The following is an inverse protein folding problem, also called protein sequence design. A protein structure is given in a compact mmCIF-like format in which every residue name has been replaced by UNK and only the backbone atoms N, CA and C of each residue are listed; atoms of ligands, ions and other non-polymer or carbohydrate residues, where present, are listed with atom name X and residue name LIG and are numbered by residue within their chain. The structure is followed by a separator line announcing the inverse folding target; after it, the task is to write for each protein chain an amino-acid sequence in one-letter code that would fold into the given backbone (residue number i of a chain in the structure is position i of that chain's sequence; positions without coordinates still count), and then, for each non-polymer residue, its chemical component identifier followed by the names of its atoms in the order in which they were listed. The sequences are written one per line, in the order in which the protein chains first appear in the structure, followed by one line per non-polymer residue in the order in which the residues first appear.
data_IF_031457222025
#
_entry.id   IF_031457222025
#
_cell.length_a   1.000
_cell.length_b   1.000
_cell.length_c   1.000
_cell.angle_alpha   90.00
_cell.angle_beta   90.00
_cell.angle_gamma   90.00
#
_symmetry.space_group_name_H-M   'P 1'
#
loop_
_entity.id
_entity.type
_entity.pdbx_description
1 polymer ?
#
# COMPACT_ATOMS: atom_id res chain seq x y z
N UNK A 1 36.89 -39.14 28.59
CA UNK A 1 36.16 -38.48 29.46
C UNK A 1 36.03 -36.99 28.56
N UNK A 2 37.30 -36.56 28.99
CA UNK A 2 37.20 -34.91 28.95
C UNK A 2 37.16 -34.53 27.42
N UNK A 3 37.94 -35.25 26.55
CA UNK A 3 37.60 -35.10 25.27
C UNK A 3 36.40 -35.23 24.43
N UNK A 4 35.33 -36.38 24.39
CA UNK A 4 34.13 -36.52 24.57
C UNK A 4 33.08 -34.89 24.78
N UNK A 5 33.43 -34.66 26.30
CA UNK A 5 32.75 -33.08 26.13
C UNK A 5 33.45 -31.88 25.65
N UNK A 6 34.31 -31.78 24.98
CA UNK A 6 34.70 -30.67 23.82
C UNK A 6 34.51 -30.71 22.82
N UNK A 7 34.41 -32.10 22.51
CA UNK A 7 33.66 -32.54 20.74
C UNK A 7 32.31 -31.90 20.82
N UNK A 8 31.23 -32.64 21.93
CA UNK A 8 29.71 -32.31 22.03
C UNK A 8 29.63 -30.42 22.45
N UNK A 9 30.62 -29.71 22.97
CA UNK A 9 30.48 -28.55 23.04
C UNK A 9 30.99 -27.78 21.86
N UNK A 10 31.42 -28.08 20.97
CA UNK A 10 31.92 -27.39 19.20
C UNK A 10 30.52 -28.08 18.79
N UNK A 11 30.20 -29.06 18.68
CA UNK A 11 29.16 -29.25 17.75
C UNK A 11 27.54 -28.35 18.38
N UNK A 12 27.38 -28.10 19.28
CA UNK A 12 26.53 -27.60 20.29
C UNK A 12 26.49 -25.89 19.53
N UNK A 13 27.54 -25.96 19.53
CA UNK A 13 28.07 -23.93 19.34
C UNK A 13 28.45 -24.13 17.73
N UNK A 14 28.24 -25.06 16.91
CA UNK A 14 28.34 -25.04 15.48
C UNK A 14 26.71 -24.59 15.06
N UNK A 15 25.74 -25.45 15.94
CA UNK A 15 24.15 -25.51 15.67
C UNK A 15 23.73 -24.01 16.13
N UNK A 16 24.32 -23.32 16.93
CA UNK A 16 23.64 -22.10 17.27
C UNK A 16 23.77 -21.18 16.15
N UNK A 17 25.10 -21.13 15.19
CA UNK A 17 25.35 -20.33 14.23
C UNK A 17 24.20 -20.68 12.68
N UNK A 18 23.60 -21.15 12.67
CA UNK A 18 22.94 -21.69 11.32
C UNK A 18 21.51 -21.06 11.30
N UNK A 19 20.97 -20.56 12.56
CA UNK A 19 19.66 -19.61 12.82
C UNK A 19 19.58 -18.52 11.76
N UNK A 20 20.97 -17.73 11.57
CA UNK A 20 21.01 -16.32 10.73
C UNK A 20 20.97 -16.91 9.24
N UNK A 21 19.76 -16.33 8.45
CA UNK A 21 19.00 -15.84 7.72
C UNK A 21 18.24 -16.94 6.70
N UNK A 22 17.17 -17.07 7.63
CA UNK A 22 16.17 -17.81 6.56
C UNK A 22 15.65 -16.35 6.02
N UNK A 23 15.47 -16.26 4.63
CA UNK A 23 15.37 -15.21 3.53
C UNK A 23 13.90 -15.12 3.79
N UNK A 24 12.82 -13.95 4.45
CA UNK A 24 11.57 -13.38 4.59
C UNK A 24 10.79 -13.40 3.71
N UNK A 25 9.80 -13.92 3.93
CA UNK A 25 8.81 -13.83 2.51
C UNK A 25 7.77 -12.83 2.43
N UNK A 26 7.50 -11.69 2.04
CA UNK A 26 6.00 -11.20 2.31
C UNK A 26 5.27 -11.08 1.10
N UNK A 27 4.08 -11.38 1.10
CA UNK A 27 2.99 -11.19 -0.40
C UNK A 27 2.19 -9.76 -0.09
N UNK A 28 2.03 -8.99 -0.65
CA UNK A 28 2.11 -7.66 -1.08
C UNK A 28 0.40 -7.74 -2.11
N UNK A 29 -0.79 -7.67 -1.15
CA UNK A 29 -1.84 -7.38 -1.92
C UNK A 29 -2.02 -6.26 -2.37
N UNK A 30 -2.64 -5.88 -3.74
CA UNK A 30 -2.69 -5.11 -4.50
C UNK A 30 -4.15 -5.25 -4.88
N UNK A 31 -4.86 -3.73 -4.85
CA UNK A 31 -6.38 -4.03 -5.62
C UNK A 31 -6.76 -3.54 -7.20
N UNK A 32 -5.46 -3.38 -7.91
CA UNK A 32 -5.57 -2.80 -9.17
C UNK A 32 -5.05 -4.11 -9.99
N UNK A 33 -5.43 -4.13 -11.03
CA UNK A 33 -4.77 -5.09 -11.96
C UNK A 33 -3.22 -5.03 -12.16
N UNK A 34 -2.57 -5.90 -13.34
CA UNK A 34 -1.05 -5.57 -13.10
C UNK A 34 -0.75 -4.56 -14.22
N UNK A 35 -1.76 -4.05 -14.98
CA UNK A 35 -0.89 -3.07 -15.99
C UNK A 35 -1.91 -2.18 -15.83
N UNK A 36 -2.58 -1.78 -14.43
CA UNK A 36 -2.28 -0.39 -14.10
C UNK A 36 -0.84 0.05 -13.23
N UNK A 37 -0.53 1.22 -13.23
CA UNK A 37 0.47 2.01 -13.26
C UNK A 37 0.89 1.75 -11.54
N UNK A 38 0.08 1.85 -10.90
CA UNK A 38 -0.21 1.60 -9.21
C UNK A 38 0.82 0.16 -8.75
N UNK A 39 0.01 -0.93 -9.28
CA UNK A 39 0.42 -2.05 -9.61
C UNK A 39 2.03 -2.29 -10.07
N UNK A 40 2.38 -1.17 -11.25
CA UNK A 40 3.37 -1.26 -11.59
C UNK A 40 4.60 -0.94 -10.71
N UNK A 41 4.30 -0.12 -10.32
CA UNK A 41 4.78 0.95 -9.16
C UNK A 41 5.37 0.23 -8.08
N UNK A 42 4.19 -0.54 -7.48
CA UNK A 42 4.16 -1.23 -6.32
C UNK A 42 5.15 -2.64 -6.46
N UNK A 43 4.95 -3.60 -7.74
CA UNK A 43 6.22 -4.17 -8.28
C UNK A 43 7.33 -3.74 -8.33
N UNK A 44 7.51 -2.57 -9.19
CA UNK A 44 9.03 -1.89 -8.54
C UNK A 44 9.90 -1.84 -7.66
N UNK A 45 8.80 -1.28 -6.55
CA UNK A 45 9.01 -1.21 -5.35
C UNK A 45 9.34 -2.47 -4.60
N UNK A 46 8.43 -3.69 -4.68
CA UNK A 46 8.96 -4.88 -4.48
C UNK A 46 10.24 -5.87 -4.88
N UNK A 47 10.89 -5.10 -6.25
CA UNK A 47 12.12 -5.93 -6.59
C UNK A 47 13.15 -5.16 -6.08
N UNK A 48 12.71 -3.65 -5.96
CA UNK A 48 14.12 -2.93 -5.20
C UNK A 48 14.11 -3.19 -3.87
N UNK A 49 12.62 -3.47 -3.07
CA UNK A 49 13.77 -4.25 -1.69
C UNK A 49 14.14 -5.43 -1.65
N UNK A 50 13.54 -6.52 -2.41
CA UNK A 50 14.54 -7.59 -2.65
C UNK A 50 15.75 -7.28 -3.13
N UNK A 51 16.18 -6.64 -4.31
CA UNK A 51 17.31 -6.43 -4.77
C UNK A 51 18.83 -5.67 -3.29
N UNK A 52 17.83 -4.63 -2.91
CA UNK A 52 18.74 -3.93 -1.72
C UNK A 52 19.07 -4.56 -0.19
N UNK A 53 17.76 -5.21 -0.13
CA UNK A 53 17.96 -6.36 1.38
C UNK A 53 19.20 -7.53 0.48
N UNK A 54 19.31 -7.66 -0.38
CA UNK A 54 19.74 -8.96 -1.18
C UNK A 54 19.27 -10.06 -0.59
N UNK A 55 18.51 -10.11 -1.06
CA UNK A 55 17.44 -11.24 -0.60
C UNK A 55 17.21 -11.57 0.34
N UNK A 56 17.29 -10.92 1.60
CA UNK A 56 16.92 -11.25 2.86
C UNK A 56 15.47 -10.77 3.39
N UNK A 57 15.11 -10.00 2.52
CA UNK A 57 13.53 -10.19 1.93
C UNK A 57 12.92 -10.01 0.64
N UNK A 58 12.17 -10.68 0.60
CA UNK A 58 11.47 -11.01 -0.98
C UNK A 58 10.02 -10.14 -0.84
N UNK A 59 9.75 -9.83 -1.58
CA UNK A 59 8.16 -9.28 -1.55
C UNK A 59 7.30 -9.69 -2.87
N UNK A 60 6.66 -10.29 -2.65
CA UNK A 60 6.15 -11.09 -4.03
C UNK A 60 4.88 -9.97 -4.29
N UNK A 61 4.16 -9.49 -5.19
CA UNK A 61 3.01 -8.80 -5.54
C UNK A 61 1.82 -9.66 -5.92
N UNK A 62 1.01 -9.46 -5.60
CA UNK A 62 -0.69 -10.02 -5.91
C UNK A 62 -1.36 -8.94 -6.20
N UNK A 63 -1.42 -8.94 -7.48
CA UNK A 63 -2.78 -7.64 -8.20
C UNK A 63 -4.00 -8.04 -8.63
N UNK A 64 -4.62 -6.93 -9.00
CA UNK A 64 -6.34 -7.97 -8.88
C UNK A 64 -7.02 -8.15 -8.35
N UNK A 65 -6.87 -8.21 -7.04
CA UNK A 65 -7.15 -8.58 -5.90
C UNK A 65 -7.15 -9.86 -5.61
N UNK A 66 -5.92 -10.58 -6.49
CA UNK A 66 -6.38 -11.39 -5.93
C UNK A 66 -5.86 -12.69 -4.91
N UNK A 67 -5.34 -11.91 -3.95
CA UNK A 67 -4.42 -12.15 -2.00
C UNK A 67 -6.05 -11.54 -1.49
N UNK A 68 -6.34 -10.42 -1.82
CA UNK A 68 -7.66 -10.10 -1.02
C UNK A 68 -8.33 -8.82 -1.76
N UNK A 69 -9.53 -9.06 -1.83
CA UNK A 69 -10.32 -7.74 -2.70
C UNK A 69 -9.95 -6.63 -2.03
N UNK A 70 -10.09 -5.12 -3.25
CA UNK A 70 -10.06 -3.96 -2.58
C UNK A 70 -10.15 -3.59 -1.61
N UNK A 71 -11.58 -3.84 -0.96
CA UNK A 71 -11.90 -3.45 0.17
C UNK A 71 -11.69 -3.62 1.52
N UNK A 72 -11.07 -5.20 1.31
CA UNK A 72 -10.48 -5.98 1.97
C UNK A 72 -9.06 -5.69 3.20
N UNK A 73 -8.11 -4.85 2.06
CA UNK A 73 -6.92 -4.76 2.29
C UNK A 73 -6.18 -4.25 3.24
N UNK A 74 -6.93 -2.87 3.63
CA UNK A 74 -6.95 -2.15 4.58
C UNK A 74 -6.94 -3.42 6.32
N UNK A 75 -7.90 -4.03 6.23
CA UNK A 75 -8.59 -5.04 7.69
C UNK A 75 -7.13 -6.09 7.64
N UNK A 76 -6.85 -6.64 5.74
CA UNK A 76 -6.06 -7.82 6.01
C UNK A 76 -4.47 -7.14 6.48
N UNK A 77 -4.30 -6.30 6.35
CA UNK A 77 -2.74 -5.93 6.58
C UNK A 77 -2.85 -5.26 8.00
N UNK A 78 -4.23 -4.68 8.60
CA UNK A 78 -4.05 -4.31 9.94
C UNK A 78 -4.20 -5.54 10.30
N UNK A 79 -4.47 -6.69 10.66
CA UNK A 79 -4.83 -8.05 11.26
C UNK A 79 -3.82 -8.66 11.28
N UNK A 80 -2.86 -8.75 10.24
CA UNK A 80 -1.53 -9.49 10.08
C UNK A 80 -2.00 -10.41 9.19
N UNK A 81 -3.08 -10.23 8.80
CA UNK A 81 -3.21 -11.54 7.53
C UNK A 81 -2.44 -11.40 6.32
N UNK A 82 -1.79 -10.12 5.70
CA UNK A 82 -0.49 -9.57 5.02
C UNK A 82 0.01 -8.61 5.68
N UNK A 83 1.13 -8.65 5.40
CA UNK A 83 2.38 -8.14 5.83
C UNK A 83 2.40 -6.68 5.41
N UNK A 84 1.78 -6.52 4.00
CA UNK A 84 2.05 -5.39 3.48
C UNK A 84 0.89 -5.16 2.45
N UNK A 85 0.56 -4.26 1.90
CA UNK A 85 0.01 -3.77 1.32
C UNK A 85 -0.94 -2.68 -0.13
N UNK A 86 -1.53 -2.59 -0.64
CA UNK A 86 -1.52 -1.02 -1.67
C UNK A 86 -3.38 -1.05 -1.57
N UNK A 87 -3.47 0.16 -1.84
CA UNK A 87 -4.71 0.48 -1.11
C UNK A 87 -5.26 1.78 -1.88
N UNK A 88 -5.82 2.16 -2.26
CA UNK A 88 -6.84 3.41 -2.67
C UNK A 88 -7.44 3.84 -1.18
N UNK A 89 -6.71 5.76 -0.71
CA UNK A 89 -6.48 5.87 0.42
C UNK A 89 -7.59 6.42 0.69
N UNK A 90 -8.10 7.34 -0.32
CA UNK A 90 -9.96 8.23 -0.07
C UNK A 90 -10.69 7.36 0.24
N UNK A 91 -10.73 5.58 -0.22
CA UNK A 91 -11.79 4.64 0.03
C UNK A 91 -12.00 4.44 1.60
N UNK A 92 -10.82 4.65 2.22
CA UNK A 92 -10.68 4.67 3.67
C UNK A 92 -11.29 6.22 4.63
N UNK A 93 -12.00 7.03 4.16
CA UNK A 93 -12.95 8.05 4.51
C UNK A 93 -13.12 7.41 6.03
N UNK A 94 -14.57 6.28 6.58
CA UNK A 94 -14.88 6.00 7.22
C UNK A 94 -13.94 5.34 8.40
N UNK A 95 -13.00 5.10 7.73
CA UNK A 95 -11.57 4.97 9.11
C UNK A 95 -10.84 6.10 9.56
N UNK A 96 -10.70 7.15 8.73
CA UNK A 96 -10.69 8.56 9.31
C UNK A 96 -10.41 9.37 8.05
N UNK A 97 -11.44 10.76 8.17
CA UNK A 97 -11.99 11.61 7.18
C UNK A 97 -10.43 12.36 6.64
N UNK A 98 -9.14 12.29 7.53
CA UNK A 98 -8.36 12.91 6.93
C UNK A 98 -7.50 11.91 5.69
N UNK A 99 -8.12 10.45 5.79
CA UNK A 99 -7.79 10.02 4.55
C UNK A 99 -7.95 10.27 3.12
N UNK A 100 -8.90 11.48 3.01
CA UNK A 100 -10.09 11.47 2.25
C UNK A 100 -9.03 13.46 1.55
N UNK A 101 -8.40 13.75 2.37
CA UNK A 101 -7.62 15.19 1.89
C UNK A 101 -7.92 15.52 0.62
N UNK A 102 -7.35 14.11 0.09
CA UNK A 102 -7.16 14.65 -1.55
C UNK A 102 -8.17 14.79 -2.51
N UNK A 103 -9.27 13.80 -1.94
CA UNK A 103 -10.25 14.36 -2.70
C UNK A 103 -11.39 15.13 -2.57
N UNK A 104 -10.95 16.23 -1.99
CA UNK A 104 -11.68 17.74 -1.44
C UNK A 104 -11.68 18.27 -2.82
N UNK A 105 -12.88 18.52 -3.22
CA UNK A 105 -13.08 19.31 -4.64
C UNK A 105 -11.83 20.36 -4.63
N UNK A 106 -11.49 20.91 -5.54
CA UNK A 106 -10.38 21.74 -6.54
C UNK A 106 -9.08 22.28 -5.12
N UNK A 107 -9.06 21.16 -4.36
CA UNK A 107 -7.91 21.11 -3.31
C UNK A 107 -6.50 21.31 -3.84
N UNK A 108 -6.47 20.18 -4.93
CA UNK A 108 -4.94 19.94 -5.62
C UNK A 108 -5.76 19.38 -6.96
N UNK A 109 -5.38 20.60 -8.05
CA UNK A 109 -6.29 20.00 -9.23
C UNK A 109 -4.57 19.88 -10.21
N UNK A 110 -3.63 19.60 -9.69
CA UNK A 110 -2.25 19.38 -10.41
C UNK A 110 -1.17 18.33 -9.79
N UNK A 111 -0.39 17.86 -10.70
CA UNK A 111 0.57 16.78 -9.49
C UNK A 111 1.09 17.79 -8.71
N UNK A 112 1.62 19.23 -8.89
CA UNK A 112 2.71 19.70 -8.13
C UNK A 112 1.04 20.39 -6.93
N UNK A 113 -0.03 20.52 -7.15
CA UNK A 113 -0.45 20.80 -6.21
C UNK A 113 -0.98 19.28 -5.41
N UNK A 114 -0.73 17.65 -5.54
CA UNK A 114 -0.82 17.07 -5.10
C UNK A 114 0.25 16.70 -4.07
N UNK A 115 1.79 17.41 -4.70
CA UNK A 115 2.58 17.31 -4.05
C UNK A 115 3.13 17.90 -3.08
N UNK A 116 2.46 19.70 -2.84
CA UNK A 116 2.37 20.35 -1.58
C UNK A 116 1.45 19.74 -0.33
N UNK A 117 0.38 19.23 -0.91
CA UNK A 117 -0.53 18.67 -0.30
C UNK A 117 -0.42 17.18 0.79
N UNK A 118 0.33 16.47 0.08
CA UNK A 118 1.42 15.35 0.48
C UNK A 118 2.37 15.89 1.17
N UNK A 119 3.39 16.51 1.26
CA UNK A 119 4.06 17.32 2.04
C UNK A 119 3.28 17.82 3.14
N UNK A 120 2.67 18.87 3.28
CA UNK A 120 1.47 18.79 4.41
C UNK A 120 0.87 18.10 5.10
N UNK A 121 0.35 17.36 4.68
CA UNK A 121 -0.58 15.78 5.45
C UNK A 121 0.31 14.60 5.64
N UNK A 122 1.40 14.36 5.20
CA UNK A 122 1.89 13.33 5.25
C UNK A 122 2.03 12.88 6.51
N UNK A 123 2.52 13.83 7.97
CA UNK A 123 3.29 13.07 8.80
C UNK A 123 1.75 12.82 9.52
N UNK A 124 0.70 14.10 9.35
CA UNK A 124 -0.55 13.65 10.18
C UNK A 124 -1.21 12.38 9.66
N UNK A 125 -0.78 11.69 8.43
CA UNK A 125 -1.46 10.50 7.89
C UNK A 125 -1.13 9.30 8.88
N UNK A 126 0.50 9.33 7.79
CA UNK A 126 1.47 8.46 9.29
C UNK A 126 0.74 8.01 10.63
N UNK A 127 0.67 9.49 11.19
CA UNK A 127 0.13 8.93 12.99
C UNK A 127 -1.13 7.97 12.47
N UNK A 128 -2.28 8.59 12.07
CA UNK A 128 -3.42 8.36 11.88
C UNK A 128 -3.59 6.74 11.96
N UNK A 129 -2.57 6.61 10.79
CA UNK A 129 -2.22 5.10 10.30
C UNK A 129 -1.69 3.99 11.47
N UNK A 130 -0.76 4.83 11.99
CA UNK A 130 0.23 4.21 13.36
C UNK A 130 -0.55 3.67 14.71
N UNK A 131 -1.75 4.82 14.84
CA UNK A 131 -2.65 4.65 15.83
C UNK A 131 -3.83 3.49 15.62
N UNK A 132 -3.43 2.92 14.50
CA UNK A 132 -4.23 1.85 13.78
C UNK A 132 -3.18 0.23 13.53
N UNK A 133 -2.25 0.45 14.19
CA UNK A 133 -1.00 -0.52 13.75
C UNK A 133 -0.20 -0.57 12.92
N UNK A 134 -0.76 0.25 11.87
CA UNK A 134 -0.11 0.24 10.58
C UNK A 134 0.95 1.56 10.41
N UNK A 135 1.94 1.38 9.43
CA UNK A 135 2.97 1.78 9.00
C UNK A 135 3.07 2.28 7.54
N UNK A 136 3.06 3.73 7.68
CA UNK A 136 2.59 4.59 5.97
C UNK A 136 4.25 4.56 5.71
N UNK A 137 4.29 3.67 4.27
CA UNK A 137 5.35 3.82 3.51
C UNK A 137 5.82 4.74 2.16
N UNK A 138 4.73 4.99 1.60
CA UNK A 138 4.28 5.72 0.43
C UNK A 138 3.23 6.35 -0.34
N UNK A 139 2.98 7.16 -0.85
CA UNK A 139 1.98 7.26 -1.36
C UNK A 139 1.82 8.01 -3.24
N UNK A 140 1.45 6.85 -3.76
CA UNK A 140 1.27 7.21 -5.52
C UNK A 140 0.23 8.40 -5.96
N UNK A 141 0.40 9.56 -6.64
CA UNK A 141 -0.80 10.12 -6.89
C UNK A 141 -1.63 9.40 -7.52
N UNK A 142 -2.98 9.81 -8.19
CA UNK A 142 -3.62 9.38 -9.22
C UNK A 142 -3.14 10.82 -10.23
N UNK A 143 -3.96 10.77 -11.34
CA UNK A 143 -4.00 11.95 -12.12
C UNK A 143 -5.37 12.62 -11.68
N UNK A 144 -5.48 13.88 -11.83
CA UNK A 144 -6.87 15.11 -11.61
C UNK A 144 -7.85 14.67 -12.39
N UNK A 145 -8.54 13.99 -11.27
CA UNK A 145 -10.23 13.77 -11.99
C UNK A 145 -10.81 14.57 -12.44
N UNK A 146 -11.70 13.98 -13.72
CA UNK A 146 -12.33 14.52 -14.77
C UNK A 146 -13.80 13.67 -14.56
N UNK A 147 -15.14 14.99 -14.83
CA UNK A 147 -16.21 14.40 -15.46
C UNK A 147 -16.06 13.62 -17.00
N UNK A 148 -16.58 12.43 -16.96
CA UNK A 148 -16.32 12.08 -17.98
C UNK A 148 -18.04 11.18 -18.76
N UNK A 149 -18.46 11.58 -20.03
CA UNK A 149 -19.72 11.59 -20.11
C UNK A 149 -19.80 11.30 -21.59
N UNK A 150 -20.86 10.67 -22.19
CA UNK A 150 -20.81 10.35 -23.67
C UNK A 150 -21.91 11.20 -24.12
N UNK A 151 -22.40 12.39 -23.20
CA UNK A 151 -23.16 13.63 -23.64
C UNK A 151 -22.57 14.74 -23.39
N UNK A 152 -22.78 15.38 -24.64
CA UNK A 152 -22.00 17.12 -24.19
C UNK A 152 -22.71 17.87 -22.61
N UNK A 153 -21.92 18.08 -22.23
CA UNK A 153 -22.48 18.58 -20.36
C UNK A 153 -22.19 20.33 -20.83
N UNK A 154 -22.62 20.91 -20.95
CA UNK A 154 -22.23 22.71 -21.00
C UNK A 154 -22.80 23.36 -19.67
N UNK A 155 -23.79 23.04 -18.91
CA UNK A 155 -24.18 23.39 -17.41
C UNK A 155 -24.29 22.14 -16.40
N UNK A 156 -24.98 22.65 -15.27
CA UNK A 156 -24.69 21.70 -14.23
C UNK A 156 -26.42 21.50 -14.28
N UNK A 157 -27.29 22.12 -15.01
CA UNK A 157 -28.57 21.10 -15.67
C UNK A 157 -28.84 20.70 -16.44
N UNK A 158 -27.08 20.14 -17.42
CA UNK A 158 -27.26 18.98 -18.56
C UNK A 158 -26.84 17.33 -17.70
N UNK A 159 -26.84 17.77 -15.88
CA UNK A 159 -26.25 16.73 -15.40
C UNK A 159 -27.67 15.91 -14.54
N UNK A 160 -29.05 16.79 -14.59
CA UNK A 160 -30.08 16.27 -14.17
C UNK A 160 -29.98 14.79 -14.55
N UNK A 161 -30.86 14.09 -13.74
CA UNK A 161 -31.16 12.55 -14.35
C UNK A 161 -30.21 11.64 -15.17
N UNK A 162 -29.02 12.06 -14.80
CA UNK A 162 -27.36 11.37 -15.32
C UNK A 162 -27.14 9.89 -14.21
N UNK A 163 -27.11 9.02 -14.08
CA UNK A 163 -26.84 8.29 -13.79
C UNK A 163 -24.93 7.93 -13.56
N UNK A 164 -24.39 8.56 -12.69
CA UNK A 164 -22.98 8.87 -12.47
C UNK A 164 -22.28 8.00 -11.45
N UNK A 165 -20.70 7.32 -11.89
CA UNK A 165 -20.25 6.65 -10.97
C UNK A 165 -19.57 7.13 -9.90
N UNK A 166 -19.38 7.12 -8.61
CA UNK A 166 -18.74 8.31 -7.75
C UNK A 166 -17.40 7.09 -7.38
N UNK A 167 -16.45 7.07 -7.32
CA UNK A 167 -15.48 6.43 -6.44
C UNK A 167 -15.22 6.22 -5.12
N UNK A 168 -15.86 7.49 -4.31
CA UNK A 168 -15.93 7.28 -2.70
C UNK A 168 -17.25 7.99 -2.56
N UNK A 169 -17.23 8.28 -1.59
CA UNK A 169 -18.85 9.00 -0.55
C UNK A 169 -18.82 10.21 -0.39
N UNK A 170 -17.48 10.74 -0.51
CA UNK A 170 -17.67 12.11 -0.49
C UNK A 170 -18.21 13.12 -1.73
#
# INVERSE_FOLDING_TARGET
MKIFKYILSIFVALLVFTHLNAAEKWDMALAYGAGNFHSANATEFANNVTKKSKGKLTIVTHPGGSLFKGGEIFRAVRTGQAPIGERFMSALGKEDPLLEIDSLPFLATSYGDAMKLYKASKAEIAKSLDKKGLVFLYAVPWPAQGLYSKKEINSVADLKGLKFRAYNSA
#
